data_IF_902813014396
#
_entry.id   IF_902813014396
#
_cell.length_a   1.000
_cell.length_b   1.000
_cell.length_c   1.000
_cell.angle_alpha   90.00
_cell.angle_beta   90.00
_cell.angle_gamma   90.00
#
_symmetry.space_group_name_H-M   'P 1'
#
loop_
_entity.id
_entity.type
_entity.pdbx_description
1 polymer ?
#
# COMPACT_ATOMS: atom_id res chain seq x y z
N UNK A 1 -30.71 -21.37 -17.71
CA UNK A 1 -30.68 -20.40 -16.56
C UNK A 1 -29.69 -21.11 -15.28
N UNK A 2 -29.43 -22.58 -15.26
CA UNK A 2 -28.56 -22.98 -14.41
C UNK A 2 -26.93 -22.86 -14.71
N UNK A 3 -26.45 -22.59 -15.82
CA UNK A 3 -24.98 -22.63 -16.19
C UNK A 3 -24.34 -20.92 -16.34
N UNK A 4 -25.49 -19.99 -16.27
CA UNK A 4 -25.38 -18.60 -16.04
C UNK A 4 -25.12 -18.14 -14.75
N UNK A 5 -26.30 -18.75 -13.61
CA UNK A 5 -26.49 -18.56 -12.11
C UNK A 5 -25.36 -19.47 -11.98
N UNK A 6 -24.61 -20.30 -12.23
CA UNK A 6 -23.42 -21.03 -11.94
C UNK A 6 -22.00 -20.16 -12.36
N UNK A 7 -21.85 -19.68 -13.32
CA UNK A 7 -20.89 -18.67 -13.96
C UNK A 7 -20.82 -17.38 -12.85
N UNK A 8 -22.08 -16.95 -12.64
CA UNK A 8 -22.14 -15.85 -11.88
C UNK A 8 -21.89 -16.01 -10.19
N UNK A 9 -22.20 -17.43 -9.73
CA UNK A 9 -21.59 -17.65 -8.06
C UNK A 9 -20.37 -18.04 -8.34
N UNK A 10 -19.93 -18.51 -9.45
CA UNK A 10 -17.96 -18.73 -9.53
C UNK A 10 -17.41 -16.94 -9.32
N UNK A 11 -17.44 -16.60 -10.22
CA UNK A 11 -17.08 -15.23 -10.41
C UNK A 11 -17.69 -14.02 -8.67
N UNK A 12 -18.55 -13.67 -8.52
CA UNK A 12 -19.43 -13.20 -7.07
C UNK A 12 -18.92 -13.72 -5.63
N UNK A 13 -19.02 -15.10 -5.50
CA UNK A 13 -19.19 -15.95 -4.34
C UNK A 13 -17.97 -15.76 -3.98
N UNK A 14 -17.55 -15.44 -2.41
CA UNK A 14 -16.00 -15.33 -2.23
C UNK A 14 -15.64 -16.48 -1.70
N UNK A 15 -16.41 -17.69 -1.35
CA UNK A 15 -16.21 -19.04 -1.18
C UNK A 15 -14.96 -19.34 -1.83
N UNK A 16 -15.21 -19.32 -3.45
CA UNK A 16 -14.55 -19.73 -4.32
C UNK A 16 -12.96 -19.26 -4.91
N UNK A 17 -12.48 -18.11 -3.61
CA UNK A 17 -10.92 -17.44 -3.69
C UNK A 17 -10.54 -18.53 -3.21
N UNK A 18 -10.88 -19.07 -2.12
CA UNK A 18 -10.00 -20.53 -1.36
C UNK A 18 -8.91 -21.30 -2.19
N UNK A 19 -9.54 -21.77 -3.97
CA UNK A 19 -8.88 -22.36 -4.62
C UNK A 19 -8.68 -21.70 -5.94
N UNK A 20 -8.78 -20.35 -6.03
CA UNK A 20 -8.34 -19.44 -7.48
C UNK A 20 -7.21 -18.78 -7.03
N UNK A 21 -7.02 -18.33 -5.39
CA UNK A 21 -6.10 -17.82 -5.21
C UNK A 21 -4.82 -18.62 -5.77
N UNK A 22 -4.62 -19.94 -5.25
CA UNK A 22 -3.34 -20.91 -5.79
C UNK A 22 -3.47 -20.61 -7.28
N UNK A 23 -4.27 -21.51 -7.66
CA UNK A 23 -4.29 -21.14 -8.92
C UNK A 23 -4.05 -20.00 -9.58
N UNK A 24 -4.17 -18.89 -9.94
CA UNK A 24 -3.48 -17.67 -10.31
C UNK A 24 -2.20 -17.47 -9.93
N UNK A 25 -1.84 -17.82 -8.62
CA UNK A 25 -0.31 -17.57 -8.22
C UNK A 25 0.43 -18.30 -8.59
N UNK A 26 0.32 -20.00 -8.85
CA UNK A 26 0.94 -20.97 -9.63
C UNK A 26 1.29 -20.15 -11.41
N UNK A 27 -0.12 -19.72 -12.19
CA UNK A 27 -0.37 -19.44 -13.33
C UNK A 27 0.90 -17.91 -13.69
N UNK A 28 0.81 -17.04 -12.39
CA UNK A 28 1.41 -15.91 -12.43
C UNK A 28 2.87 -15.91 -11.87
N UNK A 29 3.35 -17.30 -11.05
CA UNK A 29 4.74 -18.05 -11.23
C UNK A 29 5.30 -18.50 -12.46
N UNK A 30 4.67 -18.97 -12.97
CA UNK A 30 4.64 -19.09 -14.44
C UNK A 30 5.14 -17.74 -15.71
N UNK A 31 4.35 -16.95 -15.66
CA UNK A 31 4.23 -15.47 -15.82
C UNK A 31 5.82 -15.02 -15.41
N UNK A 32 6.00 -14.68 -13.94
CA UNK A 32 7.41 -14.38 -13.58
C UNK A 32 8.62 -15.18 -13.96
N UNK A 33 8.68 -16.56 -14.44
CA UNK A 33 9.69 -17.33 -15.14
C UNK A 33 9.65 -16.73 -16.07
N UNK A 34 8.82 -16.54 -16.91
CA UNK A 34 8.73 -16.23 -18.39
C UNK A 34 9.65 -14.79 -18.78
N UNK A 35 8.79 -14.12 -17.59
CA UNK A 35 9.50 -12.45 -17.80
C UNK A 35 10.66 -12.60 -17.64
N UNK A 36 11.41 -13.22 -16.51
CA UNK A 36 12.57 -13.25 -16.43
C UNK A 36 13.58 -14.05 -17.76
N UNK A 37 13.24 -14.62 -18.41
CA UNK A 37 13.76 -15.65 -19.59
C UNK A 37 13.75 -14.86 -20.31
N UNK A 38 12.59 -14.13 -20.85
CA UNK A 38 12.18 -13.73 -21.94
C UNK A 38 12.48 -12.05 -22.75
N UNK A 39 12.60 -11.54 -21.08
CA UNK A 39 12.54 -9.81 -21.55
C UNK A 39 13.71 -9.73 -20.82
N UNK A 40 14.66 -8.24 -21.04
CA UNK A 40 16.33 -7.83 -21.07
C UNK A 40 15.90 -7.16 -19.43
N UNK A 41 16.85 -7.06 -18.66
CA UNK A 41 16.90 -6.42 -17.46
C UNK A 41 17.43 -5.37 -17.97
N UNK A 42 16.69 -3.71 -17.20
CA UNK A 42 16.99 -2.53 -16.85
C UNK A 42 17.21 -1.67 -15.77
N UNK A 43 18.51 -1.58 -16.35
CA UNK A 43 19.26 -1.03 -14.79
C UNK A 43 18.79 0.28 -14.33
N UNK A 44 18.21 0.27 -13.08
CA UNK A 44 18.20 1.94 -12.82
C UNK A 44 18.72 2.55 -11.70
N UNK A 45 18.82 1.97 -10.82
CA UNK A 45 19.14 2.21 -9.25
C UNK A 45 19.46 1.11 -8.91
N UNK A 46 19.80 -0.35 -9.08
CA UNK A 46 20.15 -1.52 -8.69
C UNK A 46 21.87 -1.63 -8.38
N UNK A 47 22.18 -0.98 -9.27
CA UNK A 47 23.81 -0.58 -9.37
C UNK A 47 24.39 0.26 -8.34
N UNK A 48 23.53 1.43 -8.11
CA UNK A 48 23.55 2.39 -6.87
C UNK A 48 23.86 1.76 -5.75
N UNK A 49 22.46 0.59 -5.58
CA UNK A 49 22.23 0.36 -4.32
C UNK A 49 23.49 -0.67 -4.08
N UNK A 50 24.21 -1.51 -5.13
CA UNK A 50 24.95 -1.92 -4.40
C UNK A 50 25.93 -1.35 -3.73
N UNK A 51 26.77 -0.31 -4.85
CA UNK A 51 28.11 0.57 -4.11
C UNK A 51 27.59 1.45 -2.87
N UNK A 52 26.43 1.76 -2.81
CA UNK A 52 26.14 2.12 -1.34
C UNK A 52 25.98 1.16 -0.31
N UNK A 53 25.90 -0.44 -0.44
CA UNK A 53 25.93 -1.58 0.23
C UNK A 53 27.37 -1.56 0.63
N UNK A 54 28.03 -1.46 -0.48
CA UNK A 54 29.85 -1.72 -0.34
C UNK A 54 30.33 -0.50 0.43
N UNK A 55 30.03 0.40 0.43
CA UNK A 55 30.53 1.93 1.27
C UNK A 55 30.35 1.77 2.49
N UNK A 56 28.69 1.33 2.92
CA UNK A 56 28.35 0.45 4.10
C UNK A 56 29.09 -0.76 4.65
N UNK A 57 29.69 -1.52 4.32
CA UNK A 57 30.12 -2.82 3.82
C UNK A 57 31.77 -2.57 4.87
N UNK A 58 32.54 -1.37 3.60
CA UNK A 58 33.68 -0.95 3.94
C UNK A 58 33.85 -0.01 5.55
N UNK A 59 32.64 0.15 6.16
CA UNK A 59 32.88 0.92 7.79
C UNK A 59 32.25 2.55 7.27
N UNK A 60 31.40 2.57 6.05
CA UNK A 60 30.56 3.97 6.01
C UNK A 60 29.20 4.52 7.03
N UNK A 61 29.40 5.17 8.11
CA UNK A 61 28.38 5.37 8.45
C UNK A 61 27.61 6.70 8.37
N UNK A 62 28.31 7.47 8.08
CA UNK A 62 27.70 9.08 7.72
C UNK A 62 27.10 9.00 6.39
N UNK A 63 25.78 9.04 6.49
CA UNK A 63 24.68 9.16 5.10
C UNK A 63 25.02 9.83 4.31
N UNK A 64 25.32 10.69 4.62
CA UNK A 64 25.92 11.85 3.61
C UNK A 64 27.52 11.01 2.79
N UNK A 65 28.45 10.77 3.05
CA UNK A 65 29.03 9.99 2.43
C UNK A 65 28.93 7.97 1.63
N UNK A 66 27.42 8.18 2.30
CA UNK A 66 27.03 6.88 1.32
C UNK A 66 26.46 7.09 0.40
N UNK A 67 27.49 7.37 -0.98
CA UNK A 67 26.78 7.44 -2.50
C UNK A 67 27.01 6.64 -3.48
N UNK A 68 26.27 6.65 -4.67
CA UNK A 68 26.44 6.05 -5.85
C UNK A 68 26.11 6.75 -6.99
N UNK A 69 26.34 5.85 -8.02
CA UNK A 69 26.67 6.48 -9.14
C UNK A 69 25.07 7.34 -9.44
N UNK A 70 23.93 7.18 -9.16
CA UNK A 70 22.90 7.90 -9.25
C UNK A 70 22.34 8.50 -8.10
N UNK A 71 22.89 8.83 -7.20
CA UNK A 71 22.75 10.01 -6.01
C UNK A 71 23.40 9.14 -4.20
N UNK A 72 22.89 9.92 -3.65
CA UNK A 72 23.02 9.60 -2.05
C UNK A 72 21.87 8.84 -1.46
N UNK A 73 22.09 7.95 -0.58
CA UNK A 73 21.39 6.92 -0.05
C UNK A 73 20.92 7.94 0.94
N UNK A 74 19.22 7.71 0.37
CA UNK A 74 18.29 8.36 1.09
C UNK A 74 17.03 7.44 1.88
N UNK A 75 17.49 6.22 1.58
CA UNK A 75 16.23 4.94 2.12
C UNK A 75 16.46 4.95 3.82
N UNK A 76 15.49 4.64 4.88
CA UNK A 76 16.10 4.13 5.88
C UNK A 76 16.52 2.72 6.28
N UNK A 77 17.11 2.82 7.46
CA UNK A 77 18.57 1.81 7.77
C UNK A 77 17.94 0.02 6.98
N UNK A 78 16.63 -0.57 7.23
CA UNK A 78 16.21 -1.75 6.90
C UNK A 78 16.40 -1.56 5.17
N UNK A 79 16.53 -0.89 4.42
CA UNK A 79 16.93 -1.00 2.89
C UNK A 79 18.24 -1.65 3.45
N UNK A 80 19.69 -0.89 3.95
CA UNK A 80 20.63 -1.67 3.69
C UNK A 80 20.81 -2.39 4.30
N UNK A 81 20.12 -3.10 5.67
CA UNK A 81 20.07 -4.28 5.94
C UNK A 81 19.74 -5.95 4.95
N UNK A 82 18.73 -5.52 4.00
CA UNK A 82 17.81 -5.87 3.38
C UNK A 82 19.08 -6.50 2.12
N UNK A 83 19.77 -4.76 1.53
CA UNK A 83 20.60 -4.81 0.34
C UNK A 83 22.18 -5.38 0.87
N UNK A 84 22.20 -5.66 1.97
CA UNK A 84 23.42 -6.39 2.47
C UNK A 84 23.69 -7.67 2.00
N UNK A 85 22.77 -7.98 2.45
CA UNK A 85 22.27 -9.72 2.28
C UNK A 85 21.79 -9.83 0.81
N UNK A 86 21.42 -8.94 0.15
CA UNK A 86 21.36 -9.64 -1.65
C UNK A 86 22.84 -9.12 -2.30
N UNK A 87 23.71 -8.39 -1.89
CA UNK A 87 24.69 -8.13 -1.83
C UNK A 87 25.58 -9.18 -1.89
N UNK A 88 25.90 -10.16 -1.01
CA UNK A 88 26.21 -11.13 -0.01
C UNK A 88 25.79 -12.15 -1.26
N UNK A 89 24.39 -12.39 -1.97
CA UNK A 89 23.82 -13.58 -2.39
C UNK A 89 24.12 -13.42 -4.00
N UNK A 90 24.06 -12.26 -4.48
CA UNK A 90 24.35 -11.92 -5.73
C UNK A 90 25.97 -11.72 -6.64
N UNK A 91 27.13 -12.30 -5.63
CA UNK A 91 27.98 -12.07 -5.92
C UNK A 91 28.75 -10.11 -5.91
N UNK A 92 28.05 -10.14 -4.99
CA UNK A 92 28.46 -8.25 -4.81
C UNK A 92 27.51 -7.69 -5.99
N UNK A 93 26.35 -7.82 -6.60
CA UNK A 93 25.34 -7.36 -7.41
C UNK A 93 25.79 -7.74 -8.51
N UNK A 94 26.68 -8.85 -9.26
CA UNK A 94 27.11 -8.99 -10.68
C UNK A 94 26.40 -9.93 -11.01
N UNK A 95 25.59 -10.76 -10.50
CA UNK A 95 24.48 -11.97 -10.66
C UNK A 95 23.09 -11.27 -10.84
N UNK A 96 22.83 -10.41 -11.58
CA UNK A 96 21.77 -9.99 -12.25
C UNK A 96 20.45 -11.07 -12.00
N UNK A 97 20.61 -12.57 -12.72
CA UNK A 97 19.70 -13.35 -12.85
C UNK A 97 19.11 -13.83 -11.21
N UNK A 98 20.31 -14.10 -10.29
CA UNK A 98 19.82 -14.88 -8.97
C UNK A 98 19.02 -13.34 -8.28
N UNK A 99 19.52 -12.16 -8.46
CA UNK A 99 18.41 -11.13 -8.23
C UNK A 99 17.40 -10.70 -8.42
N UNK A 100 16.72 -11.04 -9.83
CA UNK A 100 15.71 -10.38 -10.75
C UNK A 100 14.81 -12.52 -9.99
N UNK A 101 15.24 -13.75 -9.47
CA UNK A 101 14.53 -14.49 -9.13
C UNK A 101 14.31 -13.86 -7.36
N UNK A 102 14.98 -13.76 -7.18
CA UNK A 102 14.82 -13.35 -5.52
C UNK A 102 13.54 -12.05 -5.43
N UNK A 103 13.65 -11.18 -6.38
CA UNK A 103 12.29 -10.69 -6.94
C UNK A 103 11.54 -11.02 -7.25
N UNK A 104 11.34 -12.28 -7.94
CA UNK A 104 10.35 -12.56 -8.60
C UNK A 104 9.83 -13.63 -7.24
N UNK A 105 10.74 -14.12 -6.55
CA UNK A 105 9.74 -14.57 -5.23
C UNK A 105 9.51 -13.69 -4.27
N UNK A 106 10.16 -12.70 -3.71
CA UNK A 106 9.60 -11.21 -2.96
C UNK A 106 7.96 -11.12 -3.49
N UNK A 107 8.23 -11.02 -5.29
CA UNK A 107 6.59 -10.86 -5.85
C UNK A 107 5.71 -11.91 -5.56
N UNK A 108 5.71 -12.99 -5.79
CA UNK A 108 5.04 -14.28 -5.75
C UNK A 108 4.72 -14.19 -3.81
N UNK A 109 5.21 -13.95 -2.64
CA UNK A 109 5.33 -13.81 -1.58
C UNK A 109 4.16 -12.85 -1.55
N UNK A 110 4.67 -11.60 -2.02
CA UNK A 110 3.42 -10.87 -1.68
C UNK A 110 2.30 -10.33 -2.39
N UNK A 111 2.36 -11.49 -3.30
CA UNK A 111 1.11 -11.61 -4.11
C UNK A 111 0.28 -12.21 -3.18
N UNK A 112 0.93 -13.23 -2.91
CA UNK A 112 0.03 -14.70 -1.81
C UNK A 112 -0.06 -13.75 -0.44
N UNK A 113 0.14 -12.79 -0.04
CA UNK A 113 -0.24 -11.78 1.60
C UNK A 113 -1.50 -11.31 0.52
N UNK A 114 -1.32 -10.42 -0.23
CA UNK A 114 -2.16 -9.53 -1.07
C UNK A 114 -3.74 -10.24 -1.02
N UNK A 115 -3.81 -11.82 -1.85
CA UNK A 115 -4.73 -12.47 -1.90
C UNK A 115 -5.26 -12.81 -0.52
N UNK A 116 -4.43 -13.37 0.60
CA UNK A 116 -5.36 -13.30 1.70
C UNK A 116 -5.55 -12.40 2.26
N UNK A 117 -5.00 -10.88 2.44
CA UNK A 117 -6.07 -9.77 2.79
C UNK A 117 -7.59 -9.37 1.88
N UNK A 118 -7.34 -9.63 0.42
CA UNK A 118 -8.71 -9.89 -0.44
C UNK A 118 -9.44 -10.73 0.25
N UNK A 119 -8.70 -12.03 0.64
CA UNK A 119 -9.70 -13.13 1.53
C UNK A 119 -10.50 -12.39 2.88
N UNK A 120 -9.82 -12.42 3.37
CA UNK A 120 -9.98 -12.19 4.88
C UNK A 120 -11.13 -10.66 4.65
N UNK A 121 -11.23 -9.97 3.45
CA UNK A 121 -12.01 -8.99 3.40
C UNK A 121 -13.04 -9.51 2.67
N UNK A 122 -13.25 -10.51 2.41
CA UNK A 122 -14.75 -11.43 1.39
C UNK A 122 -14.67 -10.37 0.06
N UNK A 123 -13.24 -10.21 -0.47
CA UNK A 123 -13.48 -9.84 -2.11
C UNK A 123 -13.93 -10.96 -3.31
N UNK A 124 -15.02 -10.84 -4.29
CA UNK A 124 -15.44 -11.38 -4.79
C UNK A 124 -14.48 -11.81 -5.89
N UNK A 125 -14.23 -12.96 -6.66
CA UNK A 125 -13.31 -14.10 -7.22
C UNK A 125 -13.15 -13.01 -8.54
N UNK A 126 -14.21 -12.57 -8.97
CA UNK A 126 -13.95 -11.62 -10.21
C UNK A 126 -12.92 -10.44 -10.29
N UNK A 127 -12.65 -10.58 -9.16
CA UNK A 127 -11.69 -8.98 -8.76
C UNK A 127 -10.53 -9.70 -8.69
N UNK A 128 -10.00 -10.96 -8.57
CA UNK A 128 -8.24 -11.47 -8.37
C UNK A 128 -7.78 -10.85 -9.91
N UNK A 129 -8.03 -11.49 -11.00
CA UNK A 129 -7.59 -11.25 -12.08
C UNK A 129 -6.19 -10.32 -12.42
N UNK A 130 -7.42 -9.54 -11.85
CA UNK A 130 -6.61 -7.65 -11.75
C UNK A 130 -5.37 -7.37 -10.83
N UNK A 131 -5.12 -8.66 -10.05
CA UNK A 131 -3.73 -8.74 -9.41
C UNK A 131 -2.47 -9.52 -10.21
N UNK A 132 -2.91 -9.91 -11.23
CA UNK A 132 -1.97 -10.64 -12.11
C UNK A 132 -1.73 -10.44 -12.90
N UNK A 133 -2.43 -9.18 -13.76
CA UNK A 133 -2.15 -8.92 -14.91
C UNK A 133 -1.35 -7.55 -15.16
N UNK A 134 -1.00 -7.00 -14.34
CA UNK A 134 0.23 -5.46 -14.31
C UNK A 134 1.64 -6.41 -15.32
N UNK A 135 1.48 -5.33 -16.37
CA UNK A 135 2.53 -5.48 -16.77
C UNK A 135 4.02 -4.93 -16.05
N UNK A 136 3.93 -3.21 -15.58
CA UNK A 136 4.11 -2.31 -14.90
C UNK A 136 4.93 -2.81 -13.49
N UNK A 137 3.84 -3.82 -12.61
CA UNK A 137 4.24 -4.24 -11.47
C UNK A 137 5.04 -5.43 -11.60
N UNK A 138 4.91 -6.33 -12.78
CA UNK A 138 6.15 -7.27 -12.83
C UNK A 138 7.39 -6.91 -13.48
N UNK A 139 7.71 -5.53 -13.94
CA UNK A 139 8.84 -4.67 -14.36
C UNK A 139 9.44 -4.09 -12.93
N UNK A 140 8.78 -3.75 -12.01
CA UNK A 140 9.18 -3.03 -10.93
C UNK A 140 9.87 -4.38 -10.21
N UNK A 141 9.39 -5.09 -9.82
CA UNK A 141 9.94 -6.52 -9.08
C UNK A 141 10.95 -7.14 -9.91
N UNK A 142 10.24 -7.35 -11.06
CA UNK A 142 11.92 -8.29 -11.53
C UNK A 142 12.75 -7.68 -12.48
N UNK A 143 12.78 -6.93 -13.21
CA UNK A 143 13.29 -6.48 -14.46
C UNK A 143 14.25 -4.34 -13.91
N UNK A 144 13.60 -4.55 -12.94
CA UNK A 144 14.19 -3.12 -12.14
C UNK A 144 14.96 -3.25 -11.00
N UNK A 145 14.24 -4.45 -10.16
CA UNK A 145 14.46 -4.93 -8.85
C UNK A 145 14.65 -3.67 -7.95
N UNK A 146 13.11 -2.72 -7.64
CA UNK A 146 13.34 -1.38 -6.91
C UNK A 146 13.12 -2.01 -5.81
N UNK A 147 13.36 -1.00 -4.41
CA UNK A 147 13.17 -1.10 -3.28
C UNK A 147 11.76 -1.18 -2.29
N UNK A 148 10.80 -0.31 -3.35
CA UNK A 148 9.70 -0.73 -3.24
C UNK A 148 8.82 -2.36 -3.12
N UNK A 149 9.13 -2.64 -3.51
CA UNK A 149 9.11 -4.49 -3.57
C UNK A 149 9.13 -4.43 -2.28
N UNK A 150 10.07 -4.35 -0.90
CA UNK A 150 9.96 -4.92 0.31
C UNK A 150 9.47 -3.44 1.34
N UNK A 151 9.35 -2.63 0.94
CA UNK A 151 8.48 -1.90 1.31
C UNK A 151 6.33 -2.04 1.66
N UNK A 152 6.36 -2.71 -0.26
CA UNK A 152 4.93 -3.26 -0.30
C UNK A 152 4.94 -4.36 0.21
N UNK A 153 6.10 -5.40 0.19
CA UNK A 153 5.63 -6.78 1.11
C UNK A 153 5.40 -6.68 2.67
N UNK A 154 6.18 -5.55 3.09
CA UNK A 154 6.03 -5.06 4.76
C UNK A 154 4.42 -4.75 5.00
N UNK A 155 4.17 -3.53 4.03
CA UNK A 155 2.58 -2.86 3.86
C UNK A 155 1.90 -3.96 3.83
N UNK A 156 1.38 -4.75 2.56
CA UNK A 156 0.62 -5.92 3.03
C UNK A 156 0.34 -6.91 4.32
N UNK A 157 1.76 -7.32 4.38
CA UNK A 157 1.71 -8.16 5.66
C UNK A 157 1.34 -7.58 6.65
N UNK A 158 1.92 -6.20 7.22
CA UNK A 158 1.48 -5.70 8.47
C UNK A 158 -0.18 -5.59 8.19
N UNK A 159 -0.72 -5.29 7.09
CA UNK A 159 -2.34 -5.19 6.38
C UNK A 159 -3.08 -6.80 7.42
N UNK A 160 -2.27 -7.67 6.63
CA UNK A 160 -2.94 -9.45 6.70
C UNK A 160 -2.88 -9.89 8.52
N UNK A 161 -1.75 -9.03 9.00
CA UNK A 161 -1.45 -9.69 10.71
C UNK A 161 -2.96 -8.68 11.64
N UNK A 162 -3.36 -7.23 10.78
CA UNK A 162 -3.95 -6.14 11.33
C UNK A 162 -5.72 -7.05 11.21
N UNK A 163 -5.86 -7.91 10.25
CA UNK A 163 -7.19 -8.36 10.08
C UNK A 163 -7.39 -9.68 10.64
N UNK A 164 -6.19 -10.12 11.40
CA UNK A 164 -6.18 -11.62 11.95
C UNK A 164 -5.83 -10.90 13.42
N UNK A 165 -5.93 -9.64 14.06
CA UNK A 165 -5.75 -9.50 15.10
C UNK A 165 -4.43 -9.30 16.15
N UNK A 166 -3.61 -10.16 14.71
CA UNK A 166 -2.02 -9.97 15.45
C UNK A 166 -1.45 -8.73 15.42
N UNK A 167 -1.67 -8.06 15.99
CA UNK A 167 -1.61 -6.06 16.06
C UNK A 167 0.08 -5.94 16.50
N UNK A 168 0.85 -6.68 17.32
CA UNK A 168 1.67 -6.53 17.53
C UNK A 168 3.06 -7.14 15.80
N UNK A 169 2.91 -7.91 15.60
CA UNK A 169 3.57 -8.52 14.52
C UNK A 169 3.31 -7.51 13.45
N UNK A 170 2.09 -7.13 12.85
CA UNK A 170 1.55 -6.23 12.13
C UNK A 170 2.12 -5.11 11.91
N UNK A 171 2.37 -4.17 13.41
CA UNK A 171 2.98 -3.30 13.98
C UNK A 171 4.78 -3.33 13.43
N UNK A 172 4.98 -4.65 13.58
CA UNK A 172 6.44 -4.87 13.47
C UNK A 172 6.71 -4.50 11.55
N UNK A 173 5.68 -5.38 11.29
CA UNK A 173 5.69 -5.23 9.43
C UNK A 173 5.54 -4.05 9.05
N UNK A 174 4.75 -3.64 9.11
CA UNK A 174 4.51 -2.01 8.94
C UNK A 174 5.69 -1.30 8.87
N UNK A 175 6.19 -1.60 10.25
CA UNK A 175 7.48 -0.45 10.45
C UNK A 175 9.09 -1.22 9.74
N UNK A 176 9.14 -2.21 9.89
CA UNK A 176 10.25 -2.75 8.93
C UNK A 176 9.71 -2.32 7.83
N UNK A 177 8.83 -2.28 6.76
CA UNK A 177 8.35 -2.07 5.41
C UNK A 177 8.63 0.04 5.56
N UNK A 178 7.99 0.89 6.57
CA UNK A 178 8.35 2.46 6.70
C UNK A 178 9.89 2.43 6.79
N UNK A 179 10.49 1.54 7.48
CA UNK A 179 12.51 1.19 7.56
C UNK A 179 12.64 1.07 6.26
N UNK A 180 12.42 0.95 5.35
CA UNK A 180 12.80 0.16 3.92
C UNK A 180 12.67 1.63 2.99
N UNK A 181 10.55 2.15 3.15
CA UNK A 181 10.55 3.32 2.29
C UNK A 181 10.01 3.89 3.49
N UNK A 182 10.34 5.41 3.07
CA UNK A 182 9.35 6.73 3.98
C UNK A 182 8.39 6.63 3.70
N UNK A 183 8.09 6.39 2.32
CA UNK A 183 6.47 6.32 1.91
C UNK A 183 5.53 5.27 2.50
N UNK A 184 5.96 4.33 3.53
CA UNK A 184 4.94 4.30 4.27
C UNK A 184 4.45 5.32 5.65
N UNK A 185 4.87 6.43 5.26
CA UNK A 185 4.17 7.41 6.29
C UNK A 185 2.71 7.86 5.71
N UNK A 186 2.50 7.43 4.59
CA UNK A 186 1.32 8.02 3.75
C UNK A 186 0.09 7.12 5.00
N UNK A 187 -0.04 5.70 5.00
CA UNK A 187 -0.61 4.97 5.94
C UNK A 187 -0.92 5.49 6.92
N UNK A 188 0.14 6.19 8.08
CA UNK A 188 0.90 5.83 9.20
C UNK A 188 -1.26 6.54 9.97
N UNK A 189 -1.51 7.88 9.71
CA UNK A 189 -2.31 7.93 10.72
C UNK A 189 -4.21 7.06 10.25
N UNK A 190 -3.78 6.18 9.52
CA UNK A 190 -4.67 5.38 9.56
C UNK A 190 -4.78 4.38 10.27
N UNK A 191 -3.56 3.68 10.26
CA UNK A 191 -2.67 2.64 11.77
C UNK A 191 -3.14 3.14 12.88
N UNK A 192 -2.75 4.35 13.12
CA UNK A 192 -2.88 5.07 14.44
C UNK A 192 -4.15 5.38 14.93
N UNK A 193 -5.20 5.94 13.92
CA UNK A 193 -6.74 5.76 14.16
C UNK A 193 -7.43 4.19 14.54
N UNK A 194 -6.78 3.28 13.46
CA UNK A 194 -7.42 1.68 13.50
C UNK A 194 -7.42 1.39 14.70
N UNK A 195 -5.65 1.40 15.47
CA UNK A 195 -5.01 0.73 16.94
C UNK A 195 -5.41 1.33 17.71
N UNK A 196 -5.95 2.58 17.97
CA UNK A 196 -6.79 3.45 18.84
C UNK A 196 -8.36 2.93 19.41
N UNK A 197 -8.78 2.57 17.93
CA UNK A 197 -10.18 2.29 18.29
C UNK A 197 -10.34 1.01 18.41
N UNK A 198 -9.20 0.19 17.66
CA UNK A 198 -9.41 -1.83 17.95
C UNK A 198 -8.83 -1.79 19.37
N UNK A 199 -8.06 -1.29 20.40
CA UNK A 199 -7.04 -1.54 21.20
C UNK A 199 -7.28 -0.48 22.45
N UNK A 200 -7.58 0.79 21.94
CA UNK A 200 -7.78 1.79 23.13
C UNK A 200 -6.20 2.22 23.24
N UNK A 201 -6.34 3.06 23.94
CA UNK A 201 -5.30 4.74 23.79
C UNK A 201 -3.97 3.86 24.32
N UNK A 202 -3.94 2.91 25.55
CA UNK A 202 -3.09 2.01 26.03
C UNK A 202 -2.28 1.42 25.25
N UNK A 203 -3.26 0.36 24.59
CA UNK A 203 -2.26 -0.38 24.10
C UNK A 203 -1.67 0.28 22.30
N UNK A 204 -2.15 0.98 21.86
CA UNK A 204 -2.20 2.22 20.81
C UNK A 204 -0.51 2.94 21.13
N UNK A 205 -0.32 3.26 22.35
CA UNK A 205 1.10 3.82 22.63
C UNK A 205 1.61 2.39 22.65
N UNK A 206 1.25 1.45 22.86
CA UNK A 206 2.30 0.00 23.48
C UNK A 206 2.75 0.22 21.59
N UNK A 207 1.70 0.35 20.68
CA UNK A 207 1.87 -0.06 18.99
C UNK A 207 3.15 1.03 18.78
N UNK A 208 2.72 2.25 19.09
CA UNK A 208 4.01 3.35 18.73
C UNK A 208 5.03 3.07 19.24
N UNK A 209 5.18 2.43 20.54
CA UNK A 209 6.23 2.02 21.26
C UNK A 209 7.38 1.07 20.28
N UNK A 210 6.31 0.12 19.79
CA UNK A 210 6.85 -0.90 18.69
C UNK A 210 7.62 -0.38 17.49
N UNK A 211 6.90 0.94 17.24
CA UNK A 211 7.30 1.61 15.64
C UNK A 211 8.78 2.39 16.44
N UNK A 212 8.62 2.91 17.27
CA UNK A 212 9.68 3.46 17.53
C UNK A 212 11.17 2.60 18.12
N UNK A 213 10.75 1.59 18.48
CA UNK A 213 12.10 0.81 19.03
C UNK A 213 12.33 -0.28 18.12
N UNK A 214 11.56 -0.52 17.01
CA UNK A 214 12.31 -1.66 15.49
C UNK A 214 12.46 -0.68 14.90
N UNK A 215 11.78 0.75 14.44
CA UNK A 215 13.11 1.78 13.79
C UNK A 215 14.21 2.12 14.27
N UNK A 216 14.56 2.45 15.79
CA UNK A 216 15.89 2.52 16.03
C UNK A 216 16.61 1.36 16.34
N UNK A 217 16.36 0.28 16.17
CA UNK A 217 16.70 -1.13 15.83
C UNK A 217 17.11 -0.88 14.56
N UNK A 218 16.68 -0.82 13.68
CA UNK A 218 17.27 -1.22 12.56
C UNK A 218 18.34 0.47 12.09
N UNK A 219 18.07 1.22 12.53
CA UNK A 219 18.62 2.40 12.21
C UNK A 219 20.05 2.54 13.44
N UNK A 220 20.42 1.46 14.47
CA UNK A 220 21.53 1.70 15.34
C UNK A 220 22.60 1.73 15.04
N UNK A 221 23.11 0.85 13.67
CA UNK A 221 24.53 0.81 13.48
C UNK A 221 25.14 2.52 12.90
N UNK A 222 24.05 3.31 12.57
CA UNK A 222 24.07 4.52 12.14
C UNK A 222 23.97 5.63 13.25
N UNK A 223 24.03 5.09 14.83
CA UNK A 223 23.68 5.99 15.95
C UNK A 223 25.03 7.13 16.11
N UNK A 224 26.12 6.64 15.90
CA UNK A 224 27.21 8.07 16.13
C UNK A 224 26.82 9.36 15.07
N UNK A 225 26.23 8.90 13.69
CA UNK A 225 25.82 10.07 13.00
C UNK A 225 24.34 10.07 12.49
N UNK A 226 23.78 9.91 14.01
CA UNK A 226 22.13 9.81 13.76
C UNK A 226 21.41 11.78 13.42
N UNK A 227 22.02 12.26 13.41
CA UNK A 227 21.38 13.40 12.72
C UNK A 227 21.77 13.61 11.03
N UNK A 228 22.96 13.05 10.39
CA UNK A 228 22.77 12.91 9.34
C UNK A 228 21.84 11.40 8.51
N UNK A 229 21.68 10.26 9.22
CA UNK A 229 20.79 9.68 9.36
C UNK A 229 19.52 9.88 9.07
N UNK A 230 18.96 10.69 9.85
CA UNK A 230 17.46 11.32 9.67
C UNK A 230 17.20 12.25 8.82
N UNK A 231 18.52 12.93 8.67
CA UNK A 231 17.94 14.19 7.49
C UNK A 231 18.30 13.76 6.53
N UNK A 232 18.68 12.41 6.06
CA UNK A 232 18.80 12.23 4.67
C UNK A 232 17.50 10.93 4.62
N UNK A 233 17.60 9.83 5.35
CA UNK A 233 16.45 9.11 5.04
C UNK A 233 15.13 9.46 5.32
N UNK A 234 14.87 10.54 6.01
CA UNK A 234 13.33 10.92 6.00
C UNK A 234 13.70 12.65 5.31
N UNK A 235 14.09 13.15 4.41
CA UNK A 235 14.34 13.91 4.05
C UNK A 235 12.94 14.36 3.34
N UNK A 236 11.91 15.16 3.42
CA UNK A 236 10.60 15.61 3.27
C UNK A 236 10.93 16.61 2.25
N UNK A 237 12.38 17.72 2.33
CA UNK A 237 12.70 18.73 1.74
C UNK A 237 13.16 17.94 0.00
N UNK A 238 13.21 17.01 -0.45
CA UNK A 238 13.64 16.36 -1.75
C UNK A 238 12.60 16.55 -2.47
N UNK A 239 13.43 17.59 -4.07
CA UNK A 239 12.58 17.76 -5.18
C UNK A 239 12.87 16.62 -5.87
N UNK A 240 11.87 16.28 -6.79
CA UNK A 240 12.27 15.18 -7.91
C UNK A 240 12.47 15.60 -8.82
N UNK A 241 12.71 15.41 -9.91
CA UNK A 241 13.18 16.15 -11.38
C UNK A 241 11.76 16.07 -12.19
N UNK A 242 10.84 17.41 -12.74
CA UNK A 242 9.75 17.62 -13.28
C UNK A 242 10.05 16.28 -14.44
N UNK A 243 11.06 16.24 -15.18
CA UNK A 243 11.21 15.29 -16.06
C UNK A 243 10.85 13.65 -16.22
N UNK A 244 10.69 13.05 -15.11
CA UNK A 244 10.06 12.00 -14.22
C UNK A 244 9.09 11.78 -12.98
N UNK A 245 8.80 12.51 -13.23
CA UNK A 245 7.27 12.47 -12.50
C UNK A 245 5.88 11.88 -13.42
N UNK A 246 5.57 10.82 -12.67
CA UNK A 246 4.27 10.51 -13.78
C UNK A 246 2.63 11.45 -13.26
N UNK A 247 2.70 12.04 -12.48
CA UNK A 247 1.39 12.90 -12.01
C UNK A 247 1.96 14.69 -12.81
N UNK A 248 0.92 15.25 -12.28
CA UNK A 248 1.37 16.68 -12.91
C UNK A 248 2.13 16.99 -13.60
N UNK A 249 2.17 16.04 -14.87
CA UNK A 249 3.17 16.39 -16.23
C UNK A 249 2.07 17.27 -16.80
N UNK A 250 0.79 17.15 -16.63
CA UNK A 250 -0.09 18.52 -17.73
C UNK A 250 -0.21 19.89 -16.51
N UNK A 251 0.67 20.39 -15.88
CA UNK A 251 0.98 21.26 -15.45
C UNK A 251 2.53 22.00 -15.57
N UNK A 252 2.34 23.18 -15.42
CA UNK A 252 4.02 23.88 -16.19
C UNK A 252 4.82 24.18 -15.02
N UNK A 253 5.73 23.42 -15.73
CA UNK A 253 7.49 23.00 -14.92
C UNK A 253 7.57 24.26 -13.82
N UNK A 254 7.48 25.33 -13.92
CA UNK A 254 7.24 26.83 -13.16
C UNK A 254 6.25 26.28 -12.10
N UNK A 255 5.04 26.16 -12.26
CA UNK A 255 3.79 26.11 -11.23
C UNK A 255 4.72 24.60 -10.34
N UNK A 256 4.86 23.66 -10.95
CA UNK A 256 5.25 22.19 -10.60
C UNK A 256 6.32 22.46 -9.16
N UNK A 257 7.41 23.29 -9.71
CA UNK A 257 8.29 23.43 -8.87
C UNK A 257 8.00 24.38 -7.81
N UNK A 258 7.24 25.44 -7.81
CA UNK A 258 6.28 26.96 -6.79
C UNK A 258 6.21 25.84 -5.64
N UNK A 259 6.76 26.77 -4.58
CA UNK A 259 6.65 26.57 -3.32
C UNK A 259 4.81 26.62 -2.73
N UNK A 260 4.36 27.36 -3.65
CA UNK A 260 2.51 27.49 -3.75
C UNK A 260 1.42 26.37 -3.68
N UNK A 261 2.26 25.61 -4.95
CA UNK A 261 1.77 24.25 -5.19
C UNK A 261 1.99 23.17 -4.63
N UNK A 262 3.14 23.35 -3.63
CA UNK A 262 3.50 21.76 -3.13
C UNK A 262 2.93 22.25 -1.36
N UNK A 263 2.27 23.48 -1.03
CA UNK A 263 1.75 23.86 0.32
C UNK A 263 0.75 23.38 -0.19
N UNK A 264 -0.37 23.67 -1.15
CA UNK A 264 -1.79 23.48 -1.81
C UNK A 264 -1.64 21.67 -2.01
N UNK A 265 -0.71 21.06 -2.24
CA UNK A 265 -0.97 19.82 -2.43
C UNK A 265 -0.81 19.28 -0.86
N UNK A 266 0.09 19.73 0.08
CA UNK A 266 -0.08 19.34 1.44
C UNK A 266 -1.58 19.72 2.01
N UNK A 267 -1.74 21.09 2.03
CA UNK A 267 -3.20 21.12 2.51
C UNK A 267 -4.20 20.72 2.23
N UNK A 268 -4.20 20.15 0.83
CA UNK A 268 -5.34 18.77 0.31
C UNK A 268 -5.39 17.75 0.94
N UNK A 269 -4.09 17.34 1.03
CA UNK A 269 -3.80 15.94 1.63
C UNK A 269 -4.33 15.76 2.88
N UNK A 270 -3.59 16.55 4.08
CA UNK A 270 -4.27 17.18 5.29
C UNK A 270 -5.71 16.67 5.80
N UNK A 271 -6.26 18.04 3.99
CA UNK A 271 -7.88 18.35 4.23
C UNK A 271 -8.61 16.53 4.27
N UNK A 272 -8.32 15.98 3.59
CA UNK A 272 -8.55 14.92 2.37
C UNK A 272 -8.61 13.68 3.80
N UNK A 273 -7.30 13.71 4.29
CA UNK A 273 -7.37 12.86 5.77
C UNK A 273 -8.36 13.60 7.76
N UNK A 274 -8.68 14.36 7.20
CA UNK A 274 -9.45 14.72 8.37
C UNK A 274 -10.73 14.66 7.64
N UNK A 275 -11.21 14.54 6.32
CA UNK A 275 -12.67 14.68 6.11
C UNK A 275 -12.72 13.02 6.21
N UNK A 276 -11.93 11.98 5.83
CA UNK A 276 -12.29 10.75 5.58
C UNK A 276 -12.57 10.65 7.02
N UNK A 277 -11.16 10.67 8.47
CA UNK A 277 -11.04 10.50 9.91
C UNK A 277 -12.33 10.84 10.51
N UNK A 278 -13.30 12.11 10.33
CA UNK A 278 -14.74 12.47 10.96
C UNK A 278 -15.84 11.75 10.18
N UNK A 279 -15.51 12.19 9.15
CA UNK A 279 -16.70 11.49 8.02
C UNK A 279 -17.24 10.01 7.97
N UNK A 280 -15.67 9.25 8.10
CA UNK A 280 -15.92 7.63 7.54
C UNK A 280 -15.26 6.76 8.76
N UNK A 281 -13.60 7.18 9.26
CA UNK A 281 -12.92 6.39 10.05
C UNK A 281 -13.52 6.34 11.64
N UNK A 282 -13.79 7.11 12.31
CA UNK A 282 -14.59 7.33 13.16
C UNK A 282 -16.07 6.00 13.58
N UNK A 283 -16.42 5.90 12.55
CA UNK A 283 -17.96 5.89 12.45
C UNK A 283 -18.23 3.97 13.15
N UNK A 284 -16.57 3.04 13.24
CA UNK A 284 -17.04 1.89 14.44
C UNK A 284 -17.20 2.53 16.07
N UNK A 285 -16.56 3.69 16.27
CA UNK A 285 -16.81 3.72 17.76
C UNK A 285 -18.43 4.43 17.93
N UNK A 286 -19.06 4.69 16.85
CA UNK A 286 -20.66 5.08 16.89
C UNK A 286 -20.70 6.48 17.17
N UNK A 287 -19.15 7.29 17.70
CA UNK A 287 -19.39 8.46 18.70
C UNK A 287 -19.31 9.56 17.33
N UNK A 288 -19.56 11.00 18.00
CA UNK A 288 -19.40 11.98 17.44
C UNK A 288 -17.84 12.49 17.69
N UNK A 289 -17.70 13.31 16.29
CA UNK A 289 -16.25 13.67 16.81
C UNK A 289 -15.74 14.07 17.93
N UNK A 290 -16.42 14.95 18.65
CA UNK A 290 -16.46 15.51 20.24
C UNK A 290 -16.19 14.37 20.93
N UNK A 291 -16.98 13.54 21.17
CA UNK A 291 -17.00 12.43 21.94
C UNK A 291 -16.12 11.26 21.34
N UNK A 292 -15.23 11.13 20.49
CA UNK A 292 -14.71 10.60 20.14
C UNK A 292 -13.27 11.05 20.42
N UNK A 293 -12.79 12.14 20.02
CA UNK A 293 -11.81 13.00 21.09
C UNK A 293 -11.86 12.79 22.59
N UNK A 294 -13.10 13.01 23.52
CA UNK A 294 -12.80 12.61 24.89
C UNK A 294 -12.26 11.61 24.95
N UNK A 295 -12.79 10.36 23.80
CA UNK A 295 -12.39 8.95 24.50
C UNK A 295 -11.23 9.01 24.19
N UNK A 296 -10.23 9.62 23.57
CA UNK A 296 -8.96 9.68 23.52
C UNK A 296 -8.19 10.17 24.69
N UNK A 297 -8.78 11.22 24.92
CA UNK A 297 -8.28 12.35 26.06
C UNK A 297 -8.37 11.19 27.56
N UNK A 298 -9.60 10.37 27.69
CA UNK A 298 -9.84 9.91 28.80
C UNK A 298 -9.35 8.13 28.78
N UNK A 299 -9.11 7.95 27.90
CA UNK A 299 -7.65 6.79 27.75
C UNK A 299 -8.67 5.46 26.99
N UNK A 300 -9.70 4.97 27.90
CA UNK A 300 -10.31 3.61 27.45
C UNK A 300 -11.79 3.95 27.81
N UNK A 301 -12.86 3.47 26.79
CA UNK A 301 -14.04 3.48 27.20
C UNK A 301 -14.41 1.82 27.50
N UNK A 302 -15.68 1.74 28.18
CA UNK A 302 -16.64 1.05 28.82
C UNK A 302 -16.83 -0.11 27.45
N UNK A 303 -16.92 0.55 26.64
CA UNK A 303 -17.48 -0.45 25.01
C UNK A 303 -16.19 -0.87 24.35
N UNK A 304 -15.13 -0.64 24.81
CA UNK A 304 -13.90 -0.66 23.56
C UNK A 304 -13.90 -2.19 22.92
N UNK A 305 -14.79 -3.19 23.63
CA UNK A 305 -14.90 -4.80 23.21
C UNK A 305 -15.87 -4.32 21.39
N UNK A 306 -16.70 -3.95 22.07
CA UNK A 306 -17.83 -3.93 21.33
C UNK A 306 -17.10 -2.91 20.06
N UNK A 307 -16.62 -1.44 19.98
CA UNK A 307 -15.99 -1.37 19.09
C UNK A 307 -14.78 -1.63 18.32
N UNK A 308 -14.25 -3.33 18.85
CA UNK A 308 -13.05 -3.58 18.43
C UNK A 308 -13.56 -4.63 17.47
N UNK A 309 -14.96 -4.96 18.12
CA UNK A 309 -15.66 -5.77 17.16
C UNK A 309 -15.85 -5.80 15.90
N UNK A 310 -16.10 -4.37 15.89
CA UNK A 310 -16.80 -3.49 14.38
C UNK A 310 -14.96 -3.53 13.18
N UNK A 311 -14.23 -3.39 13.86
CA UNK A 311 -13.01 -3.50 13.45
C UNK A 311 -12.61 -4.34 12.47
N UNK A 312 -13.33 -4.65 11.35
CA UNK A 312 -12.99 -6.12 10.58
C UNK A 312 -12.28 -6.11 9.75
N UNK A 313 -12.10 -7.09 9.08
CA UNK A 313 -10.84 -6.85 7.90
C UNK A 313 -10.96 -5.83 6.79
N UNK A 314 -12.51 -5.88 6.54
CA UNK A 314 -12.31 -5.15 4.88
C UNK A 314 -12.18 -3.58 5.76
N UNK A 315 -12.66 -2.96 7.19
CA UNK A 315 -12.50 -1.86 7.47
C UNK A 315 -11.19 -1.56 7.57
N UNK A 316 -10.30 -2.30 7.91
CA UNK A 316 -8.86 -2.49 8.65
C UNK A 316 -8.22 -2.44 6.68
N UNK A 317 -8.56 -2.64 6.02
CA UNK A 317 -7.59 -2.80 4.68
C UNK A 317 -8.15 -1.42 4.01
N UNK A 318 -9.11 -1.27 3.97
CA UNK A 318 -10.25 -0.03 3.47
C UNK A 318 -9.11 1.38 3.75
N UNK A 319 -9.70 1.36 4.75
CA UNK A 319 -8.66 2.77 5.60
C UNK A 319 -7.28 2.82 5.61
N UNK A 320 -6.24 1.77 5.13
CA UNK A 320 -4.91 1.64 5.62
C UNK A 320 -4.81 2.32 3.97
N UNK A 321 -5.68 1.57 3.10
CA UNK A 321 -5.09 1.52 1.46
C UNK A 321 -5.64 2.90 0.98
N UNK A 322 -7.13 3.61 1.52
CA UNK A 322 -7.34 4.78 1.47
C UNK A 322 -6.30 6.18 1.77
N UNK A 323 -5.72 6.11 2.87
CA UNK A 323 -4.70 7.00 3.45
C UNK A 323 -3.64 6.90 2.46
N UNK A 324 -3.39 5.07 2.04
CA UNK A 324 -1.79 5.28 1.07
C UNK A 324 -2.39 6.29 0.10
N UNK A 325 -3.72 6.01 -1.15
CA UNK A 325 -4.20 6.68 -1.95
C UNK A 325 -4.12 8.03 -1.81
N UNK A 326 -4.48 8.72 -0.44
CA UNK A 326 -4.87 9.85 -0.63
C UNK A 326 -3.28 10.72 -0.73
N UNK A 327 -2.27 9.93 -0.02
CA UNK A 327 -1.13 10.38 -0.11
C UNK A 327 -0.49 10.66 -1.44
N UNK A 328 -0.76 9.16 -2.25
CA UNK A 328 -0.23 9.56 -3.56
C UNK A 328 -0.96 10.40 -4.43
N UNK A 329 -2.35 10.29 -4.30
CA UNK A 329 -3.36 11.39 -5.23
C UNK A 329 -2.38 13.31 -4.74
N UNK A 330 -2.48 13.16 -3.60
CA UNK A 330 -1.85 14.63 -2.69
C UNK A 330 -0.51 14.47 -2.96
N UNK A 331 0.44 13.45 -3.67
CA UNK A 331 1.68 13.65 -4.07
C UNK A 331 2.52 14.79 -5.14
N UNK A 332 3.76 15.51 -4.90
CA UNK A 332 3.46 16.78 -5.99
C UNK A 332 4.45 16.20 -6.50
N UNK A 333 5.09 14.60 -6.89
CA UNK A 333 5.74 14.26 -7.60
C UNK A 333 5.32 12.54 -7.36
N UNK A 334 5.41 11.47 -8.53
CA UNK A 334 5.21 10.23 -8.08
C UNK A 334 6.21 9.67 -9.34
N UNK A 335 7.00 8.61 -9.40
CA UNK A 335 8.36 7.97 -9.83
C UNK A 335 6.93 7.02 -10.02
N UNK A 336 7.81 5.88 -11.57
CA UNK A 336 6.89 4.71 -11.91
C UNK A 336 7.08 3.74 -10.50
N UNK A 337 8.30 3.60 -9.92
CA UNK A 337 8.07 2.55 -8.69
C UNK A 337 7.06 2.70 -8.06
N UNK A 338 6.49 3.56 -7.64
CA UNK A 338 5.08 3.90 -6.65
C UNK A 338 4.06 3.65 -7.33
N UNK A 339 3.92 2.99 -8.78
CA UNK A 339 2.87 1.86 -9.20
C UNK A 339 3.22 1.07 -7.82
N UNK A 340 3.88 0.11 -7.40
CA UNK A 340 3.97 -0.27 -6.38
C UNK A 340 2.73 -1.13 -5.61
N UNK A 341 2.53 0.65 -4.60
CA UNK A 341 1.37 0.51 -3.82
C UNK A 341 -0.09 0.79 -4.35
N UNK A 342 0.40 1.06 -5.63
CA UNK A 342 -1.25 1.61 -6.16
C UNK A 342 -1.97 0.54 -6.84
N UNK A 343 -1.11 -0.47 -7.59
CA UNK A 343 -1.74 -1.40 -8.28
C UNK A 343 -2.15 -2.43 -7.80
N UNK A 344 -1.93 -3.26 -6.38
CA UNK A 344 -3.13 -3.75 -5.57
C UNK A 344 -3.61 -3.49 -4.77
N UNK A 345 -3.98 -1.79 -4.45
CA UNK A 345 -4.57 -0.70 -3.95
C UNK A 345 -6.10 -0.40 -4.92
N UNK A 346 -5.64 -0.08 -6.09
CA UNK A 346 -6.63 -0.01 -7.07
C UNK A 346 -7.95 -0.63 -7.02
N UNK A 347 -7.84 -2.33 -7.22
CA UNK A 347 -8.49 -3.19 -7.53
C UNK A 347 -9.50 -3.33 -6.18
N UNK A 348 -9.18 -3.40 -4.70
CA UNK A 348 -9.58 -3.17 -3.87
C UNK A 348 -10.41 -1.84 -3.92
N UNK A 349 -10.34 -1.12 -3.66
CA UNK A 349 -10.62 0.34 -3.86
C UNK A 349 -11.94 0.63 -4.57
N UNK A 350 -11.46 0.51 -5.53
CA UNK A 350 -12.74 0.21 -6.56
C UNK A 350 -14.25 -0.70 -6.34
N UNK A 351 -13.81 -1.97 -6.15
CA UNK A 351 -14.97 -2.97 -5.43
C UNK A 351 -15.36 -2.27 -4.11
N UNK A 352 -14.51 -1.95 -3.28
CA UNK A 352 -15.14 -1.15 -2.20
C UNK A 352 -16.18 0.29 -2.44
N UNK A 353 -15.74 0.84 -3.68
CA UNK A 353 -16.67 1.98 -3.79
C UNK A 353 -17.50 1.59 -4.15
N UNK A 354 -18.50 0.58 -4.37
CA UNK A 354 -19.31 0.13 -5.29
C UNK A 354 -19.47 0.04 -7.06
N UNK A 355 -18.14 0.23 -7.55
CA UNK A 355 -18.46 0.46 -8.91
C UNK A 355 -18.58 -0.90 -9.82
N UNK A 356 -19.48 -0.61 -10.92
CA UNK A 356 -20.05 -2.58 -11.58
C UNK A 356 -18.36 -2.43 -12.03
N UNK A 357 -18.96 -3.92 -11.96
CA UNK A 357 -17.45 -4.72 -12.64
C UNK A 357 -16.47 -3.72 -13.67
N UNK A 358 -17.25 -3.89 -14.95
CA UNK A 358 -16.67 -3.35 -16.14
C UNK A 358 -16.43 -1.57 -15.70
N UNK A 359 -16.42 -1.03 -14.90
CA UNK A 359 -15.98 0.43 -14.58
C UNK A 359 -14.35 0.11 -13.47
N UNK A 360 -14.71 -0.92 -12.96
CA UNK A 360 -13.45 -1.15 -12.34
C UNK A 360 -12.43 -1.67 -13.06
N UNK A 361 -12.57 -2.92 -13.89
CA UNK A 361 -11.97 -3.07 -15.12
C UNK A 361 -10.86 -2.14 -16.07
N UNK A 362 -12.00 -0.71 -16.59
CA UNK A 362 -11.44 0.12 -17.09
C UNK A 362 -10.63 1.07 -16.82
N UNK A 363 -11.07 1.44 -15.45
CA UNK A 363 -10.33 2.34 -14.35
C UNK A 363 -9.33 1.30 -14.22
N UNK A 364 -8.79 0.42 -13.93
CA UNK A 364 -7.54 -0.48 -13.73
C UNK A 364 -7.41 -0.42 -14.85
N UNK A 365 -7.21 -0.75 -16.14
CA UNK A 365 -6.87 -0.67 -17.23
C UNK A 365 -6.22 0.95 -17.91
N UNK A 366 -6.75 1.69 -17.00
CA UNK A 366 -6.40 3.24 -17.59
C UNK A 366 -5.38 3.63 -16.45
N UNK A 367 -5.34 3.27 -15.50
CA UNK A 367 -4.33 3.57 -14.80
C UNK A 367 -2.91 2.55 -15.30
N UNK A 368 -3.73 1.15 -15.49
CA UNK A 368 -2.07 0.43 -15.61
C UNK A 368 -0.98 1.13 -17.26
N UNK A 369 -2.46 1.46 -18.40
CA UNK A 369 -2.20 1.93 -19.57
C UNK A 369 -0.91 3.36 -18.78
N UNK A 370 -1.88 4.04 -18.07
CA UNK A 370 -1.12 5.62 -17.86
C UNK A 370 0.60 5.33 -17.53
N UNK A 371 0.85 4.52 -16.30
CA UNK A 371 2.07 4.09 -15.53
C UNK A 371 2.88 3.36 -16.26
N UNK A 372 2.46 2.98 -17.54
CA UNK A 372 3.31 2.15 -18.89
C UNK A 372 3.86 3.35 -20.02
N UNK A 373 3.14 4.40 -19.74
CA UNK A 373 3.93 5.69 -20.74
C UNK A 373 4.99 6.04 -20.27
N UNK A 374 6.12 5.91 -21.09
CA UNK A 374 7.27 6.28 -20.72
C UNK A 374 7.52 7.19 -22.01
N UNK A 375 8.61 8.70 -21.70
CA UNK A 375 8.18 9.16 -20.55
C UNK A 375 6.42 9.66 -20.04
N UNK A 376 6.41 9.89 -19.32
CA UNK A 376 4.90 10.59 -19.36
C UNK A 376 4.73 12.02 -19.85
N UNK A 377 3.49 12.02 -20.70
CA UNK A 377 3.06 12.85 -21.04
C UNK A 377 1.73 13.38 -20.36
N UNK A 378 1.07 14.56 -20.99
CA UNK A 378 0.16 15.56 -19.99
C UNK A 378 -1.19 14.69 -20.36
N UNK A 379 -1.45 13.89 -20.98
CA UNK A 379 -2.81 12.99 -21.13
C UNK A 379 -2.84 11.60 -20.02
N UNK A 380 -1.37 10.90 -20.15
CA UNK A 380 -1.17 9.89 -19.05
C UNK A 380 -1.36 10.10 -17.55
N UNK A 381 -0.24 11.62 -17.53
CA UNK A 381 -0.50 12.10 -16.20
C UNK A 381 -2.21 12.40 -15.37
N UNK A 382 -2.68 12.84 -16.36
CA UNK A 382 -3.84 13.57 -16.05
C UNK A 382 -5.09 12.38 -15.67
N UNK A 383 -4.66 11.04 -16.93
CA UNK A 383 -5.47 9.88 -16.70
C UNK A 383 -4.67 9.35 -14.61
N UNK A 384 -3.27 8.97 -14.28
CA UNK A 384 -2.87 9.45 -13.09
C UNK A 384 -3.78 9.50 -12.22
N UNK A 385 -3.89 11.06 -12.31
CA UNK A 385 -4.72 11.76 -10.83
C UNK A 385 -5.92 11.73 -11.14
N UNK A 386 -6.55 11.21 -12.35
CA UNK A 386 -8.16 11.44 -11.87
C UNK A 386 -8.89 9.82 -11.91
N UNK A 387 -7.64 9.02 -12.43
CA UNK A 387 -7.87 7.27 -11.90
C UNK A 387 -8.04 7.31 -10.07
N UNK A 388 -7.18 7.73 -9.52
CA UNK A 388 -6.79 8.30 -8.03
C UNK A 388 -7.63 9.09 -7.45
N UNK A 389 -8.21 10.12 -7.57
CA UNK A 389 -9.07 11.13 -7.86
C UNK A 389 -10.58 10.05 -7.28
N UNK A 390 -10.99 9.47 -8.82
CA UNK A 390 -12.09 8.82 -8.60
C UNK A 390 -12.19 7.64 -7.52
N UNK A 391 -11.09 6.81 -7.46
CA UNK A 391 -10.42 5.76 -6.50
C UNK A 391 -10.76 6.27 -5.09
N UNK A 392 -9.78 7.39 -4.92
CA UNK A 392 -10.64 7.99 -3.05
C UNK A 392 -12.11 9.19 -2.91
N UNK A 393 -12.34 9.62 -3.90
CA UNK A 393 -14.00 9.97 -3.52
C UNK A 393 -14.99 8.70 -4.21
N UNK A 394 -14.41 8.05 -4.46
CA UNK A 394 -15.39 6.09 -4.73
C UNK A 394 -15.22 5.81 -3.33
N UNK A 395 -14.42 5.39 -2.91
CA UNK A 395 -14.04 5.00 -1.31
C UNK A 395 -14.93 5.68 -0.43
N UNK A 396 -14.51 6.59 -0.59
CA UNK A 396 -15.37 7.68 0.41
C UNK A 396 -17.19 7.06 0.42
N UNK A 397 -17.65 7.26 -0.98
CA UNK A 397 -19.14 7.12 -1.49
C UNK A 397 -19.24 5.86 -1.17
N UNK A 398 -18.51 4.70 -1.95
CA UNK A 398 -19.02 3.51 -1.35
C UNK A 398 -19.16 2.77 -0.09
N UNK A 399 -18.38 3.46 1.39
CA UNK A 399 -17.81 3.05 2.27
C UNK A 399 -19.33 3.91 3.31
N UNK A 400 -20.21 4.87 2.29
CA UNK A 400 -21.15 5.30 3.44
C UNK A 400 -22.16 4.47 4.27
N UNK A 401 -22.51 4.00 4.02
CA UNK A 401 -23.45 3.45 4.98
C UNK A 401 -23.10 1.39 5.30
N UNK A 402 -21.45 1.47 5.60
CA UNK A 402 -21.18 0.82 6.34
C UNK A 402 -21.09 0.47 8.06
N UNK A 403 -21.94 1.19 8.36
CA UNK A 403 -22.48 1.48 10.21
C UNK A 403 -23.37 2.45 9.73
N UNK A 404 -23.81 2.07 8.84
CA UNK A 404 -25.62 3.02 9.03
C UNK A 404 -26.70 2.01 9.54
N UNK A 405 -26.78 1.87 10.62
CA UNK A 405 -28.17 1.23 11.18
C UNK A 405 -29.44 1.14 10.80
N UNK A 406 -29.97 0.46 10.67
CA UNK A 406 -31.62 -0.21 10.49
C UNK A 406 -31.61 -0.64 11.89
N UNK A 407 -32.96 -0.45 12.28
CA UNK A 407 -32.91 -0.45 13.95
C UNK A 407 -33.60 -2.10 14.12
N UNK A 408 -33.67 -2.76 12.75
CA UNK A 408 -33.93 -4.15 12.53
C UNK A 408 -33.23 -5.39 12.15
N UNK A 409 -32.18 -6.22 13.10
CA UNK A 409 -32.01 -7.42 12.96
C UNK A 409 -30.70 -7.66 12.38
N UNK A 410 -30.56 -7.25 10.84
CA UNK A 410 -30.20 -7.50 10.05
C UNK A 410 -28.75 -6.78 9.65
N UNK A 411 -27.71 -7.34 9.59
CA UNK A 411 -26.20 -6.50 8.81
C UNK A 411 -26.76 -5.70 7.50
N UNK A 412 -26.87 -4.77 6.86
CA UNK A 412 -26.66 -4.35 5.80
C UNK A 412 -25.50 -4.68 5.13
N UNK A 413 -25.52 -5.80 3.84
CA UNK A 413 -24.49 -6.60 2.92
C UNK A 413 -23.86 -5.41 2.52
N UNK A 414 -22.28 -5.23 2.60
CA UNK A 414 -21.65 -4.48 1.90
C UNK A 414 -21.14 -5.13 0.90
N UNK A 415 -21.80 -3.84 -0.67
CA UNK A 415 -21.79 -4.47 -1.87
C UNK A 415 -21.91 -6.05 -2.29
N UNK A 416 -22.74 -7.00 -2.53
CA UNK A 416 -23.13 -7.22 -3.90
C UNK A 416 -23.14 -8.64 -3.55
N UNK A 417 -23.38 -8.89 -2.47
CA UNK A 417 -23.16 -10.75 -2.16
C UNK A 417 -24.83 -10.96 -2.40
N UNK A 418 -24.79 -12.48 -3.15
CA UNK A 418 -26.01 -12.27 -3.76
C UNK A 418 -27.24 -13.02 -2.86
N UNK A 419 -28.52 -12.22 -3.22
CA UNK A 419 -29.77 -12.89 -2.33
C UNK A 419 -29.53 -14.36 -1.75
N UNK A 420 -29.45 -14.42 -0.68
CA UNK A 420 -29.86 -15.56 0.18
C UNK A 420 -31.36 -15.50 0.35
N UNK A 421 -31.90 -15.85 -0.54
CA UNK A 421 -33.14 -16.04 -0.50
C UNK A 421 -33.60 -17.42 0.34
N UNK A 422 -34.21 -17.07 1.81
CA UNK A 422 -34.62 -17.98 2.78
C UNK A 422 -35.98 -18.40 1.97
N UNK A 423 -35.72 -19.71 1.83
CA UNK A 423 -37.06 -20.76 1.63
C UNK A 423 -37.12 -21.24 3.15
N UNK A 424 -38.08 -20.25 3.61
CA UNK A 424 -39.12 -21.30 4.55
C UNK A 424 -39.58 -22.28 4.08
N UNK A 425 -39.41 -23.56 4.41
CA UNK A 425 -39.72 -25.02 4.09
C UNK A 425 -40.84 -25.34 5.31
N UNK A 426 -41.93 -24.92 5.37
CA UNK A 426 -42.83 -25.99 6.57
C UNK A 426 -42.72 -27.29 5.97
#
# INVERSE_FOLDING_TARGET
MSLINQALDLARNPKHTRWISPLLLVADAGICGLVIWKVPYTEIDWTTYMEQIELYIKGERDYKNIVGSTGPLVYPAAHVHIYRLLYALTDHGRNIQLAQIIFGIVYLLTLGVVMQCYRAAKVPPYVFPLLILSKRLHSIFMLRCFNDCFAVLGLFSAIYAYQRDQWHLGTFFYTTGLNVKMSLLLPLPAIGLIALQALGFREAITQAMIILQVSVGYGYPFRKRAPSYFARAFEFTRQFLYKWTVNWRFVDEQVFLSRSFAIGLLVAHVGLLIYFITSRWIKPSRRTVGQFWKLVREGESRDQDAIARRMNPNFIMTTILTATTIGMLCARSLHYQFYAYIAWATPFLLWKAGFHPIVQYALWGAQEWAWNVYPSTPVSSLTVVAVLAITVLGSWWGTRNDFDFDFDGDSIQANGSADASHEHTE
#
